data_IF_268482377532
#
_entry.id   IF_268482377532
#
_cell.length_a   1.000
_cell.length_b   1.000
_cell.length_c   1.000
_cell.angle_alpha   90.00
_cell.angle_beta   90.00
_cell.angle_gamma   90.00
#
_symmetry.space_group_name_H-M   'P 1'
#
loop_
_entity.id
_entity.type
_entity.pdbx_description
1 polymer ?
#
# COMPACT_ATOMS: atom_id res chain seq x y z
N UNK A 1 23.00 -21.69 11.15
CA UNK A 1 21.93 -21.00 10.95
C UNK A 1 22.33 -19.28 10.72
N UNK A 2 22.14 -19.05 9.75
CA UNK A 2 22.61 -17.60 8.78
C UNK A 2 21.72 -16.46 9.50
N UNK A 3 22.40 -15.60 9.89
CA UNK A 3 21.02 -14.26 10.44
C UNK A 3 20.63 -13.62 8.85
N UNK A 4 20.47 -14.15 7.94
CA UNK A 4 19.90 -14.15 6.96
C UNK A 4 18.53 -14.65 6.62
N UNK A 5 18.65 -15.88 7.17
CA UNK A 5 17.78 -16.91 6.96
C UNK A 5 16.41 -16.21 7.90
N UNK A 6 16.11 -14.89 8.71
CA UNK A 6 14.76 -14.63 9.05
C UNK A 6 14.45 -13.30 8.98
N UNK A 7 14.27 -13.14 7.34
CA UNK A 7 14.09 -11.60 6.61
C UNK A 7 12.84 -12.65 5.85
N UNK A 8 11.67 -12.52 5.79
CA UNK A 8 10.44 -13.09 4.37
C UNK A 8 10.91 -12.92 3.40
N UNK A 9 11.39 -13.82 2.47
CA UNK A 9 11.47 -13.31 1.19
C UNK A 9 10.08 -12.36 0.79
N UNK A 10 11.10 -11.01 0.33
CA UNK A 10 9.87 -9.58 -0.38
C UNK A 10 10.79 -9.74 -1.87
N UNK A 11 9.80 -9.04 -2.21
CA UNK A 11 10.36 -8.71 -3.93
C UNK A 11 9.60 -7.14 -4.07
N UNK A 12 10.78 -5.94 -3.83
CA UNK A 12 10.10 -4.92 -4.68
C UNK A 12 9.17 -4.57 -5.55
N UNK A 13 9.62 -5.22 -6.48
CA UNK A 13 9.09 -4.92 -7.83
C UNK A 13 8.00 -6.02 -8.34
N UNK A 14 7.53 -6.68 -7.14
CA UNK A 14 6.37 -7.15 -7.47
C UNK A 14 5.39 -6.26 -6.22
N UNK A 15 6.13 -5.74 -4.80
CA UNK A 15 5.39 -4.32 -4.25
C UNK A 15 5.24 -3.27 -5.35
N UNK A 16 6.08 -2.94 -6.25
CA UNK A 16 5.57 -2.08 -6.98
C UNK A 16 4.79 -2.06 -8.40
N UNK A 17 4.54 -4.04 -8.63
CA UNK A 17 3.43 -4.13 -9.53
C UNK A 17 1.94 -3.94 -8.92
N UNK A 18 1.93 -4.94 -7.62
CA UNK A 18 0.28 -4.11 -7.01
C UNK A 18 0.37 -2.51 -6.89
N UNK A 19 1.01 -1.98 -6.42
CA UNK A 19 0.56 -0.50 -6.20
C UNK A 19 0.25 0.12 -7.83
N UNK A 20 1.15 0.04 -8.67
CA UNK A 20 1.28 0.20 -10.42
C UNK A 20 -0.41 -0.53 -10.59
N UNK A 21 -0.66 -1.41 -10.80
CA UNK A 21 -1.74 -2.29 -10.92
C UNK A 21 -2.92 -1.33 -10.46
N UNK A 22 -2.97 -1.25 -9.01
CA UNK A 22 -3.87 -0.52 -8.38
C UNK A 22 -4.45 1.19 -9.02
N UNK A 23 -2.72 1.96 -9.72
CA UNK A 23 -3.26 3.33 -9.97
C UNK A 23 -3.48 2.88 -11.12
N UNK A 24 -3.48 2.14 -12.25
CA UNK A 24 -4.12 1.75 -13.88
C UNK A 24 -4.98 1.53 -14.15
N UNK A 25 -5.56 0.27 -12.46
CA UNK A 25 -7.02 0.03 -12.56
C UNK A 25 -7.67 -0.22 -11.39
N UNK A 26 -8.13 0.98 -10.98
CA UNK A 26 -8.80 0.78 -9.15
C UNK A 26 -9.87 -0.36 -9.30
N UNK A 27 -10.57 -1.09 -10.35
CA UNK A 27 -11.56 -1.87 -10.36
C UNK A 27 -10.37 -3.17 -9.56
N UNK A 28 -9.37 -3.29 -9.73
CA UNK A 28 -8.35 -4.74 -9.16
C UNK A 28 -8.99 -4.47 -7.52
N UNK A 29 -8.72 -3.37 -6.86
CA UNK A 29 -9.26 -3.60 -5.12
C UNK A 29 -9.94 -4.24 -4.72
N UNK A 30 -10.89 -4.60 -5.76
CA UNK A 30 -11.82 -5.42 -4.86
C UNK A 30 -11.42 -7.30 -4.45
N UNK A 31 -10.24 -6.97 -5.66
CA UNK A 31 -9.67 -8.28 -6.14
C UNK A 31 -8.36 -8.70 -4.71
N UNK A 32 -7.70 -7.41 -4.54
CA UNK A 32 -6.55 -7.22 -3.44
C UNK A 32 -6.71 -7.28 -2.18
N UNK A 33 -7.84 -6.16 -1.75
CA UNK A 33 -8.12 -5.69 -0.40
C UNK A 33 -8.27 -7.22 0.63
N UNK A 34 -8.98 -8.43 0.21
CA UNK A 34 -9.51 -9.42 0.83
C UNK A 34 -7.88 -10.29 0.85
N UNK A 35 -6.95 -10.17 0.23
CA UNK A 35 -5.59 -10.64 0.29
C UNK A 35 -3.95 -10.32 0.70
N UNK A 36 -4.25 -8.77 0.72
CA UNK A 36 -3.24 -7.67 1.01
C UNK A 36 -3.43 -7.15 2.00
N UNK A 37 -2.72 -6.41 3.15
CA UNK A 37 -2.52 -5.48 4.01
C UNK A 37 -1.34 -4.65 3.77
N UNK A 38 -1.42 -3.54 4.46
CA UNK A 38 -0.25 -2.34 4.29
C UNK A 38 0.69 -3.15 4.88
N UNK A 39 0.70 -4.41 6.17
CA UNK A 39 1.74 -4.63 6.62
C UNK A 39 2.46 -6.07 5.99
N UNK A 40 1.85 -6.36 4.96
CA UNK A 40 2.50 -7.38 3.98
C UNK A 40 3.44 -6.45 2.81
N UNK A 41 3.68 -5.43 2.70
CA UNK A 41 4.79 -4.31 1.83
C UNK A 41 6.10 -4.70 2.56
N UNK A 42 7.28 -5.11 2.49
CA UNK A 42 8.16 -5.05 3.53
C UNK A 42 8.96 -3.55 3.17
N UNK A 43 8.75 -2.45 1.98
CA UNK A 43 9.42 -1.05 2.11
C UNK A 43 8.09 -0.49 2.68
N UNK A 44 8.99 0.70 3.47
CA UNK A 44 8.21 1.40 4.54
C UNK A 44 7.38 2.61 3.56
N UNK A 45 7.94 2.93 3.07
CA UNK A 45 7.48 3.96 1.41
C UNK A 45 5.57 3.14 0.95
N UNK A 46 6.16 2.06 0.61
CA UNK A 46 4.95 1.20 -0.07
C UNK A 46 4.04 0.47 0.90
N UNK A 47 4.67 0.54 2.27
CA UNK A 47 3.02 0.58 3.18
C UNK A 47 2.29 2.05 3.58
N UNK A 48 3.08 2.66 3.27
CA UNK A 48 2.36 4.23 3.15
C UNK A 48 1.63 4.32 2.18
N UNK A 49 2.25 3.94 0.84
CA UNK A 49 1.61 4.44 -0.09
C UNK A 49 -0.27 3.25 -0.45
N UNK A 50 -0.25 2.14 -0.11
CA UNK A 50 -1.19 1.29 0.22
C UNK A 50 -2.28 1.46 1.26
N UNK A 51 -1.60 2.16 2.41
CA UNK A 51 -2.62 2.81 3.20
C UNK A 51 -3.11 3.50 2.54
N UNK A 52 -3.06 4.53 2.31
CA UNK A 52 -3.57 5.74 1.42
C UNK A 52 -4.73 4.66 0.73
N UNK A 53 -3.93 4.35 -0.50
CA UNK A 53 -4.76 3.46 -1.12
C UNK A 53 -6.17 2.87 -0.45
N UNK A 54 -5.73 1.74 0.68
CA UNK A 54 -7.05 1.57 1.59
C UNK A 54 -8.03 2.55 1.80
N UNK A 55 -7.19 3.77 2.65
CA UNK A 55 -8.34 5.21 2.88
C UNK A 55 -8.74 5.58 2.15
N UNK A 56 -8.45 6.03 0.39
CA UNK A 56 -9.07 6.12 -0.22
C UNK A 56 -10.03 5.16 -0.92
N UNK A 57 -9.96 3.90 -1.20
CA UNK A 57 -10.98 3.43 -1.31
C UNK A 57 -12.20 3.12 -0.91
N UNK A 58 -11.93 2.88 0.83
CA UNK A 58 -12.94 3.01 2.18
C UNK A 58 -13.85 4.36 1.78
N UNK A 59 -13.42 5.32 1.15
CA UNK A 59 -14.65 6.62 1.24
C UNK A 59 -14.62 6.45 -0.50
N UNK A 60 -14.75 5.93 -0.89
CA UNK A 60 -14.85 5.72 -2.71
C UNK A 60 -14.34 6.54 -3.44
N UNK A 61 -13.21 7.10 -2.75
CA UNK A 61 -12.00 7.97 -3.97
C UNK A 61 -11.47 7.57 -4.59
N UNK A 62 -11.01 8.65 -6.30
CA UNK A 62 -10.24 7.46 -6.88
C UNK A 62 -8.99 6.82 -6.28
N UNK A 63 -8.28 6.50 -6.81
CA UNK A 63 -7.15 5.89 -6.62
C UNK A 63 -5.85 5.89 -7.87
N UNK A 64 -5.50 7.56 -7.85
CA UNK A 64 -4.66 8.00 -8.77
C UNK A 64 -3.68 8.50 -8.37
N UNK A 65 -2.25 8.21 -8.97
CA UNK A 65 -1.09 9.28 -8.52
C UNK A 65 -1.01 10.13 -7.70
N UNK A 66 -2.39 11.43 -8.17
CA UNK A 66 -2.39 12.59 -7.42
C UNK A 66 -2.85 12.93 -6.64
N UNK A 67 -4.40 11.57 -6.55
CA UNK A 67 -5.12 11.70 -4.86
C UNK A 67 -4.55 11.33 -4.19
N UNK A 68 -3.49 9.79 -4.23
CA UNK A 68 -2.56 9.50 -2.83
C UNK A 68 -1.80 9.94 -2.86
N UNK A 69 -1.02 10.66 -3.48
CA UNK A 69 0.11 11.60 -3.29
C UNK A 69 -0.69 12.60 -2.18
N UNK A 70 -1.91 13.21 -2.18
CA UNK A 70 -2.12 14.16 -1.48
C UNK A 70 -3.01 13.51 -0.15
N UNK A 71 -3.33 12.25 -0.48
CA UNK A 71 -3.49 11.81 0.82
C UNK A 71 -2.31 11.06 1.83
N UNK A 72 -0.72 11.39 1.29
CA UNK A 72 -0.06 11.06 2.21
C UNK A 72 0.37 11.69 2.92
N UNK A 73 0.27 13.13 2.04
CA UNK A 73 0.53 14.50 3.65
C UNK A 73 -0.22 15.00 4.25
N UNK A 74 -1.87 13.90 4.52
CA UNK A 74 -2.83 14.29 5.45
C UNK A 74 -2.35 13.43 6.61
N UNK A 75 -2.63 14.20 7.96
CA UNK A 75 -2.16 13.78 8.76
C UNK A 75 -3.34 12.62 9.20
N UNK A 76 -2.57 11.82 9.97
CA UNK A 76 -3.80 10.43 10.49
C UNK A 76 -4.48 11.15 11.65
N UNK A 77 -5.98 11.13 11.85
CA UNK A 77 -7.11 11.56 12.59
C UNK A 77 -6.66 10.78 13.75
N UNK A 78 -6.25 9.49 13.34
CA UNK A 78 -6.01 8.86 14.46
C UNK A 78 -4.30 8.44 14.81
N UNK A 79 -3.59 9.50 15.33
CA UNK A 79 -2.69 9.63 16.55
C UNK A 79 -1.63 8.38 15.68
N UNK A 80 -1.21 9.01 14.62
CA UNK A 80 -0.35 7.67 13.42
C UNK A 80 1.02 7.21 14.33
N UNK A 81 1.49 6.26 14.92
CA UNK A 81 2.78 4.99 14.89
C UNK A 81 2.93 4.90 13.46
N UNK A 82 4.16 5.95 13.35
CA UNK A 82 5.58 5.77 12.03
C UNK A 82 5.41 4.49 12.10
#
# INVERSE_FOLDING_TARGET
>A
MSLLDLVPPHSIEVEQGVIGGLLLDNSAWDLVADMLSAGDFFRRDHRMIYQAIEKLAARGSPIDVVTVFECLDEPDEAGGVG
#
